data_IF_821896599546
#
_entry.id   IF_821896599546
#
_cell.length_a   1.000
_cell.length_b   1.000
_cell.length_c   1.000
_cell.angle_alpha   90.00
_cell.angle_beta   90.00
_cell.angle_gamma   90.00
#
_symmetry.space_group_name_H-M   'P 1'
#
loop_
_entity.id
_entity.type
_entity.pdbx_description
1 polymer ?
#
# COMPACT_ATOMS: atom_id res chain seq x y z
N UNK A 1 -13.12 -39.36 -24.75
CA UNK A 1 -14.42 -38.78 -24.64
C UNK A 1 -14.36 -38.08 -23.96
N UNK A 2 -14.78 -36.55 -24.51
CA UNK A 2 -15.12 -35.30 -23.60
C UNK A 2 -15.23 -34.29 -24.81
N UNK A 3 -15.25 -34.59 -26.20
CA UNK A 3 -14.81 -33.17 -27.05
C UNK A 3 -16.28 -32.65 -26.91
N UNK A 4 -17.33 -33.55 -26.84
CA UNK A 4 -19.16 -32.96 -27.08
C UNK A 4 -19.05 -31.79 -25.38
N UNK A 5 -18.84 -32.02 -24.13
CA UNK A 5 -18.73 -31.44 -22.99
C UNK A 5 -18.70 -30.23 -23.05
N UNK A 6 -17.33 -29.67 -24.11
CA UNK A 6 -16.54 -28.55 -24.49
C UNK A 6 -17.88 -27.79 -25.22
N UNK A 7 -18.22 -28.67 -26.44
CA UNK A 7 -19.14 -27.72 -27.07
C UNK A 7 -20.46 -27.31 -26.71
N UNK A 8 -20.73 -28.43 -25.85
CA UNK A 8 -22.04 -28.15 -24.89
C UNK A 8 -21.92 -26.98 -24.13
N UNK A 9 -20.61 -26.76 -23.51
CA UNK A 9 -20.44 -25.54 -22.32
C UNK A 9 -20.79 -24.36 -23.33
N UNK A 10 -19.83 -24.13 -24.31
CA UNK A 10 -19.79 -23.05 -25.15
C UNK A 10 -21.61 -22.45 -25.46
N UNK A 11 -21.98 -23.71 -25.66
CA UNK A 11 -23.38 -23.62 -26.43
C UNK A 11 -24.39 -23.03 -25.35
N UNK A 12 -23.93 -23.50 -23.84
CA UNK A 12 -24.69 -22.90 -22.81
C UNK A 12 -24.32 -21.65 -22.52
N UNK A 13 -23.55 -21.02 -22.72
CA UNK A 13 -23.02 -19.59 -22.85
C UNK A 13 -23.96 -18.65 -23.92
N UNK A 14 -23.87 -19.49 -24.72
CA UNK A 14 -24.92 -18.84 -26.08
C UNK A 14 -26.13 -18.79 -25.38
N UNK A 15 -26.88 -20.41 -24.77
CA UNK A 15 -28.36 -19.94 -24.87
C UNK A 15 -28.38 -19.44 -23.51
N UNK A 16 -27.46 -19.05 -22.40
CA UNK A 16 -27.94 -17.82 -21.05
C UNK A 16 -27.92 -16.18 -21.93
N UNK A 17 -26.90 -16.34 -22.22
CA UNK A 17 -27.02 -14.86 -23.01
C UNK A 17 -27.90 -14.90 -24.21
N UNK A 18 -28.51 -15.60 -24.89
CA UNK A 18 -29.82 -15.91 -25.34
C UNK A 18 -31.31 -15.59 -24.65
N UNK A 19 -31.19 -16.41 -23.67
CA UNK A 19 -32.39 -16.27 -22.66
C UNK A 19 -32.28 -14.81 -21.75
N UNK A 20 -31.23 -14.04 -21.42
CA UNK A 20 -31.13 -13.02 -20.89
C UNK A 20 -31.42 -12.12 -21.83
N UNK A 21 -31.33 -11.97 -23.15
CA UNK A 21 -32.12 -11.36 -24.13
C UNK A 21 -33.73 -11.08 -24.35
N UNK A 22 -33.58 -12.99 -24.26
CA UNK A 22 -35.22 -12.80 -24.36
C UNK A 22 -36.41 -12.53 -23.36
N UNK A 23 -35.59 -12.43 -22.10
CA UNK A 23 -35.95 -12.23 -21.13
C UNK A 23 -36.07 -10.38 -21.03
N UNK A 24 -35.40 -9.90 -21.33
CA UNK A 24 -35.31 -8.27 -21.64
C UNK A 24 -35.86 -7.92 -22.51
N UNK A 25 -36.26 -8.84 -23.79
CA UNK A 25 -37.41 -8.26 -24.47
C UNK A 25 -39.05 -8.85 -23.78
N UNK A 26 -39.08 -9.64 -23.42
CA UNK A 26 -40.14 -10.42 -21.95
C UNK A 26 -40.49 -8.38 -21.22
N UNK A 27 -39.54 -8.61 -20.67
CA UNK A 27 -39.40 -7.09 -19.77
C UNK A 27 -39.49 -5.89 -20.79
N UNK A 28 -39.18 -5.77 -21.59
CA UNK A 28 -39.69 -4.65 -22.28
C UNK A 28 -40.92 -4.31 -22.63
N UNK A 29 -41.95 -5.66 -23.05
CA UNK A 29 -42.83 -5.79 -23.16
C UNK A 29 -44.06 -4.94 -22.17
N UNK A 30 -43.44 -5.61 -20.87
CA UNK A 30 -44.12 -5.49 -19.67
C UNK A 30 -43.37 -3.36 -19.27
N UNK A 31 -42.78 -3.02 -19.43
CA UNK A 31 -42.42 -1.55 -19.24
C UNK A 31 -41.36 -1.49 -18.50
N UNK A 32 -40.71 -3.02 -18.12
CA UNK A 32 -39.57 -2.77 -16.66
C UNK A 32 -38.25 -2.69 -17.80
N UNK A 33 -37.41 -2.40 -16.78
CA UNK A 33 -35.75 -1.94 -17.05
C UNK A 33 -35.08 -2.92 -17.53
N UNK A 34 -34.59 -2.89 -18.75
CA UNK A 34 -33.43 -4.29 -18.82
C UNK A 34 -32.68 -4.06 -17.77
N UNK A 35 -32.17 -5.68 -17.98
CA UNK A 35 -31.19 -6.34 -16.84
C UNK A 35 -29.84 -6.72 -17.65
N UNK A 36 -28.98 -6.25 -17.19
CA UNK A 36 -27.82 -7.04 -17.68
C UNK A 36 -27.67 -8.08 -17.29
N UNK A 37 -27.55 -9.65 -17.58
CA UNK A 37 -27.12 -10.31 -17.48
C UNK A 37 -25.77 -11.10 -18.05
N UNK A 38 -24.87 -10.25 -18.40
CA UNK A 38 -23.12 -10.52 -18.26
C UNK A 38 -22.45 -10.55 -17.45
N UNK A 39 -21.71 -11.87 -17.76
CA UNK A 39 -20.70 -12.72 -16.78
C UNK A 39 -19.53 -11.50 -16.45
N UNK A 40 -19.30 -10.64 -17.39
CA UNK A 40 -18.05 -9.76 -17.17
C UNK A 40 -17.85 -9.49 -15.25
N UNK A 41 -16.56 -10.17 -15.03
CA UNK A 41 -16.17 -9.33 -13.37
C UNK A 41 -16.18 -8.13 -13.77
N UNK A 42 -17.17 -6.96 -12.93
CA UNK A 42 -16.82 -5.91 -12.55
C UNK A 42 -15.90 -5.55 -11.65
N UNK A 43 -14.39 -5.29 -11.74
CA UNK A 43 -14.02 -4.88 -10.53
C UNK A 43 -14.20 -3.08 -10.77
N UNK A 44 -15.41 -2.69 -10.03
CA UNK A 44 -16.07 -1.03 -10.06
C UNK A 44 -15.69 -0.95 -8.41
N UNK A 45 -15.71 0.15 -7.74
CA UNK A 45 -15.68 1.02 -6.63
C UNK A 45 -17.39 1.04 -6.28
N UNK A 46 -17.17 1.11 -5.10
CA UNK A 46 -18.87 1.38 -4.39
C UNK A 46 -19.51 3.07 -5.15
N UNK A 47 -20.25 2.55 -5.77
CA UNK A 47 -21.38 3.88 -5.75
C UNK A 47 -22.74 3.41 -5.44
N UNK A 48 -22.74 3.67 -4.12
CA UNK A 48 -24.19 4.37 -3.20
C UNK A 48 -25.14 4.46 -3.99
N UNK A 49 -26.05 3.68 -5.29
CA UNK A 49 -27.47 3.75 -4.91
C UNK A 49 -28.16 2.78 -5.56
N UNK A 50 -29.28 2.22 -5.32
CA UNK A 50 -29.90 1.08 -5.57
C UNK A 50 -29.65 -0.21 -5.25
N UNK A 51 -30.30 -0.77 -3.71
CA UNK A 51 -30.21 -2.26 -3.68
C UNK A 51 -31.37 -3.19 -3.96
N UNK A 52 -30.62 -3.88 -5.34
CA UNK A 52 -31.58 -5.19 -5.60
C UNK A 52 -31.64 -5.91 -4.36
N UNK A 53 -32.54 -6.17 -4.20
CA UNK A 53 -32.12 -7.22 -3.11
C UNK A 53 -32.52 -9.04 -3.61
N UNK A 54 -31.27 -9.14 -4.01
CA UNK A 54 -31.27 -10.42 -4.25
C UNK A 54 -30.94 -11.41 -2.92
N UNK A 55 -32.06 -12.34 -2.87
CA UNK A 55 -32.06 -12.76 -1.37
C UNK A 55 -30.44 -13.35 -1.00
N UNK A 56 -30.61 -13.79 0.13
CA UNK A 56 -28.82 -14.61 0.96
C UNK A 56 -29.03 -15.49 0.57
N UNK A 57 -29.95 -16.34 -0.48
CA UNK A 57 -29.94 -17.47 -0.56
C UNK A 57 -29.25 -17.32 -2.02
N UNK A 58 -29.70 -16.49 -2.59
CA UNK A 58 -29.21 -16.26 -4.12
C UNK A 58 -27.45 -15.63 -3.92
N UNK A 59 -27.11 -15.04 -3.44
CA UNK A 59 -26.02 -14.42 -2.95
C UNK A 59 -25.18 -15.75 -2.55
N UNK A 60 -26.04 -16.45 -1.66
CA UNK A 60 -24.82 -17.82 -1.46
C UNK A 60 -24.58 -18.63 -2.82
N UNK A 61 -25.85 -19.07 -3.19
CA UNK A 61 -25.47 -20.07 -4.31
C UNK A 61 -24.83 -19.79 -5.53
N UNK A 62 -24.67 -18.01 -5.84
CA UNK A 62 -23.96 -17.77 -7.05
C UNK A 62 -22.55 -17.29 -6.39
N UNK A 63 -22.20 -17.33 -5.01
CA UNK A 63 -20.90 -16.70 -4.27
C UNK A 63 -20.59 -18.65 -4.44
N UNK A 64 -21.08 -19.38 -3.79
CA UNK A 64 -20.66 -20.81 -3.80
C UNK A 64 -20.64 -21.47 -5.44
N UNK A 65 -20.70 -21.13 -6.45
CA UNK A 65 -20.57 -21.11 -7.66
C UNK A 65 -19.88 -20.47 -8.19
N UNK A 66 -19.55 -19.40 -7.97
CA UNK A 66 -18.52 -18.67 -8.35
C UNK A 66 -17.21 -19.28 -8.07
N UNK A 67 -16.99 -19.66 -6.76
CA UNK A 67 -15.93 -19.99 -5.50
C UNK A 67 -15.59 -21.28 -6.19
N UNK A 68 -16.30 -22.42 -7.22
CA UNK A 68 -16.67 -23.89 -7.20
C UNK A 68 -15.59 -23.98 -9.02
N UNK A 69 -16.64 -22.80 -9.70
CA UNK A 69 -15.92 -22.58 -11.04
C UNK A 69 -14.40 -22.01 -10.78
N UNK A 70 -14.26 -20.85 -9.97
CA UNK A 70 -12.86 -20.76 -9.57
C UNK A 70 -11.80 -21.63 -9.23
N UNK A 71 -12.44 -22.61 -8.52
CA UNK A 71 -11.77 -23.44 -7.99
C UNK A 71 -10.96 -24.82 -8.87
N UNK A 72 -12.27 -25.38 -9.79
CA UNK A 72 -12.00 -26.04 -11.02
C UNK A 72 -11.48 -25.52 -11.98
N UNK A 73 -11.45 -23.95 -12.26
CA UNK A 73 -10.61 -23.28 -13.17
C UNK A 73 -9.09 -22.91 -12.61
N UNK A 74 -9.18 -22.52 -11.28
CA UNK A 74 -7.82 -22.86 -10.65
C UNK A 74 -7.00 -24.23 -10.97
N UNK A 75 -7.11 -24.91 -10.62
CA UNK A 75 -6.90 -26.65 -10.69
C UNK A 75 -6.64 -26.99 -11.66
N UNK A 76 -7.49 -26.71 -12.96
CA UNK A 76 -7.18 -27.23 -14.45
C UNK A 76 -5.77 -26.11 -14.73
N UNK A 77 -6.19 -24.62 -14.08
CA UNK A 77 -4.90 -23.98 -14.58
C UNK A 77 -3.40 -24.22 -13.76
N UNK A 78 -3.67 -24.58 -12.45
CA UNK A 78 -2.66 -25.01 -12.04
C UNK A 78 -1.72 -26.28 -12.85
N UNK A 79 -2.33 -27.26 -13.11
CA UNK A 79 -1.70 -28.28 -13.57
C UNK A 79 -1.06 -27.67 -14.98
N UNK A 80 -1.70 -26.83 -15.58
CA UNK A 80 -1.10 -26.20 -17.00
C UNK A 80 0.06 -25.30 -16.88
N UNK A 81 -0.23 -24.48 -16.02
CA UNK A 81 0.90 -23.67 -15.88
C UNK A 81 1.94 -24.28 -14.84
N UNK A 82 1.88 -25.36 -14.43
CA UNK A 82 3.00 -26.18 -13.66
C UNK A 82 3.55 -26.78 -14.82
N UNK A 83 2.90 -27.63 -15.93
CA UNK A 83 3.20 -28.16 -17.30
C UNK A 83 4.20 -27.27 -17.68
N UNK A 84 3.53 -26.12 -18.19
CA UNK A 84 4.33 -24.83 -19.04
C UNK A 84 5.93 -24.48 -17.86
N UNK A 85 6.12 -24.32 -16.75
CA UNK A 85 7.41 -24.15 -16.13
C UNK A 85 8.29 -25.52 -16.56
N UNK A 86 7.62 -26.23 -15.96
CA UNK A 86 8.56 -28.16 -15.72
C UNK A 86 8.77 -27.89 -17.43
N UNK A 87 8.14 -27.91 -18.73
CA UNK A 87 8.48 -28.14 -19.66
C UNK A 87 9.54 -27.39 -20.12
N UNK A 88 9.24 -25.97 -20.05
CA UNK A 88 10.56 -24.67 -20.24
C UNK A 88 11.60 -25.36 -19.91
N UNK A 89 11.52 -25.89 -18.33
CA UNK A 89 12.96 -25.88 -17.40
C UNK A 89 13.49 -27.24 -17.80
N UNK A 90 13.05 -28.41 -18.23
CA UNK A 90 13.35 -29.36 -19.03
C UNK A 90 13.99 -29.25 -20.26
N UNK A 91 13.80 -28.34 -21.10
CA UNK A 91 13.81 -28.07 -22.84
C UNK A 91 15.22 -26.64 -22.58
N UNK A 92 15.07 -25.84 -21.75
CA UNK A 92 16.55 -24.85 -21.34
C UNK A 92 17.96 -25.15 -21.40
N UNK A 93 17.92 -26.24 -20.55
CA UNK A 93 19.14 -26.91 -19.57
C UNK A 93 20.38 -26.48 -21.04
N UNK A 94 20.46 -26.97 -22.36
CA UNK A 94 21.22 -27.10 -23.26
C UNK A 94 21.52 -25.53 -23.13
N UNK A 95 20.61 -24.44 -23.76
CA UNK A 95 20.82 -23.28 -24.11
C UNK A 95 21.11 -22.60 -23.03
N UNK A 96 21.08 -22.98 -21.41
CA UNK A 96 21.69 -21.79 -20.21
C UNK A 96 23.06 -22.60 -20.10
N UNK A 97 23.42 -23.53 -20.37
CA UNK A 97 24.97 -23.95 -20.45
C UNK A 97 25.74 -23.10 -21.72
N UNK A 98 24.99 -23.43 -22.95
CA UNK A 98 25.86 -22.66 -23.70
C UNK A 98 26.32 -21.67 -23.54
N UNK A 99 25.20 -20.58 -22.74
CA UNK A 99 25.02 -19.34 -22.16
C UNK A 99 26.07 -19.34 -20.98
N UNK A 100 26.76 -20.01 -20.22
CA UNK A 100 27.18 -20.11 -19.05
C UNK A 100 26.29 -20.04 -17.86
N UNK A 101 24.97 -20.26 -18.21
CA UNK A 101 24.50 -20.08 -16.86
C UNK A 101 23.68 -21.11 -16.45
N UNK A 102 23.19 -21.52 -15.41
CA UNK A 102 22.48 -23.19 -14.71
C UNK A 102 21.01 -22.64 -13.95
N UNK A 103 19.85 -23.36 -13.55
CA UNK A 103 18.99 -23.40 -13.19
C UNK A 103 18.61 -24.13 -12.12
N UNK A 104 18.38 -23.23 -11.39
CA UNK A 104 17.70 -23.60 -9.95
C UNK A 104 16.20 -24.51 -10.07
N UNK A 105 15.90 -25.30 -9.15
CA UNK A 105 15.02 -26.34 -8.87
C UNK A 105 13.74 -25.15 -9.11
N UNK A 106 12.77 -26.21 -9.84
CA UNK A 106 11.29 -25.46 -9.65
C UNK A 106 10.91 -25.74 -8.61
N UNK A 107 10.18 -24.39 -8.31
CA UNK A 107 9.48 -24.30 -6.52
C UNK A 107 8.23 -24.22 -6.93
N UNK A 108 7.10 -23.95 -5.94
CA UNK A 108 6.07 -24.10 -6.15
C UNK A 108 5.87 -22.75 -4.87
N UNK A 109 5.01 -21.58 -4.72
CA UNK A 109 4.78 -20.76 -3.73
C UNK A 109 3.57 -19.78 -3.85
N UNK A 110 2.57 -20.73 -3.03
CA UNK A 110 1.08 -20.29 -3.67
C UNK A 110 0.66 -20.42 -5.06
N UNK A 111 0.01 -19.70 -5.45
CA UNK A 111 -0.15 -19.69 -6.65
C UNK A 111 0.76 -19.39 -7.57
N UNK A 112 2.34 -19.53 -7.49
CA UNK A 112 2.98 -19.63 -8.57
C UNK A 112 4.41 -20.47 -8.46
N UNK A 113 4.23 -21.32 -9.81
CA UNK A 113 5.52 -21.56 -10.32
C UNK A 113 7.06 -20.85 -10.63
N UNK A 114 8.06 -20.99 -10.05
CA UNK A 114 8.90 -20.25 -10.53
C UNK A 114 10.10 -21.53 -10.52
N UNK A 115 11.48 -21.03 -11.07
CA UNK A 115 12.62 -21.14 -11.06
C UNK A 115 13.49 -20.09 -11.50
N UNK A 116 15.18 -19.97 -11.08
CA UNK A 116 15.93 -19.01 -10.66
C UNK A 116 16.96 -19.80 -11.86
N UNK A 117 17.42 -18.78 -12.70
CA UNK A 117 18.56 -18.74 -13.23
C UNK A 117 19.80 -17.84 -12.86
N UNK A 118 21.37 -18.53 -13.09
CA UNK A 118 22.27 -18.49 -11.95
C UNK A 118 23.53 -18.18 -13.19
N UNK A 119 24.19 -17.06 -12.25
CA UNK A 119 25.60 -17.65 -13.57
C UNK A 119 26.31 -17.83 -12.01
N UNK A 120 27.24 -19.04 -11.90
CA UNK A 120 27.66 -19.07 -10.93
C UNK A 120 26.96 -19.54 -9.66
N UNK A 121 26.91 -19.09 -8.27
CA UNK A 121 26.32 -18.79 -7.77
C UNK A 121 25.28 -17.58 -7.41
N UNK A 122 25.34 -16.71 -8.54
CA UNK A 122 24.29 -15.61 -8.40
C UNK A 122 22.91 -15.78 -9.11
N UNK A 123 21.75 -15.39 -8.77
CA UNK A 123 20.66 -15.70 -9.86
C UNK A 123 21.18 -14.42 -10.63
N UNK A 124 20.49 -14.56 -11.39
CA UNK A 124 20.16 -13.51 -12.90
C UNK A 124 18.52 -12.96 -12.85
N UNK A 125 18.25 -14.50 -13.23
CA UNK A 125 16.69 -14.18 -13.57
C UNK A 125 16.25 -14.78 -13.15
N UNK A 126 14.36 -14.60 -12.75
CA UNK A 126 13.24 -15.62 -12.02
C UNK A 126 12.51 -16.02 -13.13
N UNK A 127 11.94 -16.88 -13.92
CA UNK A 127 11.30 -17.13 -14.45
C UNK A 127 9.54 -18.07 -13.82
N UNK A 128 8.95 -17.11 -13.96
CA UNK A 128 8.06 -16.99 -13.08
C UNK A 128 6.43 -17.23 -13.98
N UNK A 129 5.56 -18.32 -14.02
CA UNK A 129 3.99 -18.45 -14.12
C UNK A 129 3.38 -18.52 -12.96
N UNK A 130 2.29 -17.77 -13.53
CA UNK A 130 1.37 -17.83 -12.50
C UNK A 130 0.08 -18.62 -12.79
N UNK A 131 -0.60 -19.24 -11.77
CA UNK A 131 -1.30 -20.24 -11.78
C UNK A 131 -2.74 -19.75 -12.56
N UNK A 132 -3.25 -18.31 -12.11
CA UNK A 132 -4.37 -17.14 -12.35
C UNK A 132 -4.40 -16.51 -13.53
N UNK A 133 -3.20 -16.59 -14.38
CA UNK A 133 -2.68 -16.07 -15.90
C UNK A 133 -2.45 -17.52 -16.87
N UNK A 134 -2.27 -17.17 -18.09
CA UNK A 134 -1.84 -17.85 -18.83
C UNK A 134 -0.22 -17.13 -19.28
N UNK A 135 -0.01 -16.22 -18.29
CA UNK A 135 1.26 -15.61 -18.69
C UNK A 135 2.51 -15.95 -17.89
N UNK A 136 3.58 -16.25 -18.36
CA UNK A 136 4.83 -16.50 -18.06
C UNK A 136 5.76 -15.39 -18.44
N UNK A 137 6.33 -14.75 -16.50
CA UNK A 137 7.09 -13.47 -17.29
C UNK A 137 8.50 -14.02 -16.97
N UNK A 138 9.90 -12.88 -17.12
CA UNK A 138 11.05 -13.19 -17.04
C UNK A 138 11.57 -12.02 -16.11
N UNK A 139 11.17 -12.17 -14.54
CA UNK A 139 12.24 -11.20 -13.73
C UNK A 139 13.75 -11.20 -13.64
N UNK A 140 14.38 -9.69 -13.94
CA UNK A 140 15.64 -9.46 -13.62
C UNK A 140 15.73 -8.22 -13.59
N UNK A 141 16.93 -7.53 -12.64
CA UNK A 141 17.61 -6.60 -12.62
C UNK A 141 16.93 -5.23 -13.11
N UNK A 142 16.96 -5.52 -14.66
CA UNK A 142 16.74 -4.51 -15.68
C UNK A 142 14.93 -4.43 -16.41
N UNK A 143 14.32 -5.62 -15.18
CA UNK A 143 12.70 -5.44 -15.14
C UNK A 143 11.99 -6.30 -15.60
N UNK A 144 10.77 -6.47 -15.72
CA UNK A 144 9.91 -8.07 -16.03
C UNK A 144 9.50 -7.89 -17.76
N UNK A 145 9.70 -8.60 -17.95
CA UNK A 145 9.57 -9.32 -19.59
C UNK A 145 8.65 -10.44 -20.04
N UNK A 146 7.66 -10.45 -20.99
CA UNK A 146 6.55 -11.06 -20.99
C UNK A 146 7.31 -12.13 -21.69
N UNK A 147 7.02 -13.47 -21.68
CA UNK A 147 7.16 -14.67 -22.38
C UNK A 147 6.04 -15.07 -23.94
N UNK A 148 6.08 -15.24 -24.55
CA UNK A 148 5.24 -15.47 -25.30
C UNK A 148 4.47 -16.85 -25.42
N UNK A 149 3.42 -17.27 -25.01
CA UNK A 149 3.07 -18.94 -24.29
C UNK A 149 3.19 -19.43 -25.94
N UNK A 150 3.21 -19.58 -26.70
CA UNK A 150 3.16 -19.97 -28.30
C UNK A 150 4.74 -20.32 -28.95
N UNK A 151 5.69 -19.41 -27.93
CA UNK A 151 6.95 -19.64 -28.41
C UNK A 151 8.01 -19.64 -27.33
N UNK A 152 7.93 -20.06 -26.16
CA UNK A 152 8.22 -19.69 -24.99
C UNK A 152 9.31 -19.94 -24.43
N UNK A 153 10.51 -21.16 -24.99
CA UNK A 153 11.53 -21.38 -25.32
C UNK A 153 12.48 -20.32 -26.57
N UNK A 154 11.78 -19.84 -27.24
CA UNK A 154 12.81 -19.38 -28.25
C UNK A 154 12.73 -17.82 -27.74
N UNK A 155 11.19 -17.13 -27.21
CA UNK A 155 11.22 -15.94 -26.59
C UNK A 155 12.02 -15.86 -25.00
N UNK A 156 12.45 -16.67 -24.46
CA UNK A 156 12.98 -17.19 -23.23
C UNK A 156 14.50 -17.24 -24.15
N UNK A 157 15.21 -17.78 -24.47
CA UNK A 157 16.66 -17.70 -25.11
C UNK A 157 17.20 -16.38 -25.69
N UNK A 158 15.56 -15.98 -26.79
CA UNK A 158 16.40 -14.47 -27.07
C UNK A 158 16.44 -13.33 -25.76
N UNK A 159 15.39 -13.44 -24.77
CA UNK A 159 15.79 -12.68 -23.86
C UNK A 159 17.11 -13.09 -22.86
N UNK A 160 17.37 -14.10 -22.80
CA UNK A 160 18.15 -14.10 -22.27
C UNK A 160 19.88 -13.54 -22.95
N UNK A 161 19.95 -14.50 -23.98
CA UNK A 161 21.22 -13.98 -24.91
C UNK A 161 20.76 -12.39 -25.25
N UNK A 162 19.96 -11.84 -25.50
CA UNK A 162 19.96 -9.95 -25.58
C UNK A 162 20.35 -9.15 -24.22
N UNK A 163 20.16 -10.05 -23.12
CA UNK A 163 19.92 -9.08 -21.98
C UNK A 163 21.39 -9.50 -21.11
N UNK A 164 21.91 -10.19 -20.80
CA UNK A 164 22.67 -11.08 -20.32
C UNK A 164 23.61 -9.91 -19.68
N UNK A 165 24.58 -9.78 -20.55
CA UNK A 165 25.54 -8.58 -19.91
C UNK A 165 25.27 -7.62 -19.23
N UNK A 166 24.10 -6.81 -20.08
CA UNK A 166 23.08 -5.57 -19.03
C UNK A 166 22.91 -6.18 -17.71
N UNK A 167 22.44 -7.03 -17.22
CA UNK A 167 21.90 -7.38 -16.21
C UNK A 167 22.53 -7.82 -15.58
N UNK A 168 23.98 -8.48 -15.47
CA UNK A 168 25.14 -8.58 -14.98
C UNK A 168 25.58 -7.04 -14.39
N UNK A 169 26.36 -5.80 -14.97
CA UNK A 169 26.16 -4.78 -15.49
C UNK A 169 25.19 -3.92 -14.29
N UNK A 170 24.11 -4.20 -14.26
CA UNK A 170 22.88 -3.62 -13.68
C UNK A 170 22.80 -4.00 -11.86
N UNK A 171 23.84 -5.35 -12.20
CA UNK A 171 23.32 -6.04 -10.90
C UNK A 171 24.70 -5.87 -9.85
N UNK A 172 25.59 -5.25 -10.88
CA UNK A 172 27.22 -5.59 -9.95
C UNK A 172 27.11 -3.51 -9.50
N UNK A 173 26.27 -2.79 -10.61
CA UNK A 173 25.90 -0.93 -10.44
C UNK A 173 24.78 -0.73 -8.73
N UNK A 174 23.42 -1.86 -8.72
CA UNK A 174 23.14 -1.70 -7.66
C UNK A 174 23.38 -2.49 -6.28
N UNK A 175 24.19 -3.33 -6.45
CA UNK A 175 24.96 -4.06 -5.45
C UNK A 175 25.78 -2.90 -5.19
N UNK A 176 26.74 -2.16 -5.75
CA UNK A 176 28.00 -0.82 -5.26
C UNK A 176 26.98 -0.24 -4.80
N UNK A 177 25.85 0.47 -5.77
CA UNK A 177 25.05 1.23 -4.95
C UNK A 177 24.24 1.46 -3.34
N UNK A 178 23.51 -0.13 -3.59
CA UNK A 178 23.26 -0.70 -2.19
C UNK A 178 24.61 -0.70 -0.61
N UNK A 179 25.83 -0.99 -1.36
CA UNK A 179 26.76 -0.54 0.05
C UNK A 179 27.08 0.61 0.18
N UNK A 180 26.88 1.79 -1.11
CA UNK A 180 27.08 2.99 -0.55
C UNK A 180 25.99 3.27 0.07
N UNK A 181 24.62 3.09 -0.17
CA UNK A 181 23.71 3.82 0.82
C UNK A 181 24.25 3.37 2.09
N UNK A 182 24.29 1.79 2.33
CA UNK A 182 24.50 1.37 3.70
C UNK A 182 25.84 2.16 4.60
N UNK A 183 26.90 2.49 3.79
CA UNK A 183 27.72 3.34 4.27
C UNK A 183 27.70 4.82 4.34
N UNK A 184 26.28 5.54 3.77
CA UNK A 184 25.61 6.39 4.02
C UNK A 184 25.26 6.37 5.55
N UNK A 185 24.57 5.32 6.28
CA UNK A 185 23.70 5.73 7.08
C UNK A 185 24.69 5.60 8.30
N UNK A 186 25.77 4.59 8.26
CA UNK A 186 26.84 4.51 9.23
C UNK A 186 27.65 6.03 9.42
N UNK A 187 27.63 6.46 8.26
CA UNK A 187 28.17 8.11 8.39
C UNK A 187 28.04 8.99 9.52
N UNK A 188 29.05 9.17 10.42
CA UNK A 188 28.42 9.80 11.61
C UNK A 188 27.93 11.06 11.67
N UNK A 189 27.54 12.02 10.56
CA UNK A 189 26.96 12.94 10.50
C UNK A 189 25.24 12.59 10.25
N UNK A 190 25.20 11.64 9.39
CA UNK A 190 23.23 11.11 8.92
C UNK A 190 23.19 9.76 10.24
N UNK A 191 23.98 9.45 10.74
CA UNK A 191 23.97 8.58 12.19
C UNK A 191 23.64 9.66 13.25
N UNK A 192 24.24 9.85 13.50
CA UNK A 192 24.20 11.39 14.65
C UNK A 192 22.42 12.10 14.13
N UNK A 193 22.47 12.28 13.34
CA UNK A 193 21.04 12.90 13.12
C UNK A 193 19.91 11.92 12.79
N UNK A 194 20.17 10.69 12.97
CA UNK A 194 18.91 9.69 12.47
C UNK A 194 18.50 9.65 14.61
N UNK A 195 20.12 9.11 15.45
CA UNK A 195 19.44 9.19 16.75
C UNK A 195 18.92 10.26 17.67
N UNK A 196 19.22 11.47 17.21
CA UNK A 196 18.77 12.30 17.85
C UNK A 196 17.50 12.92 17.78
N UNK A 197 17.24 12.46 16.12
CA UNK A 197 15.44 12.34 15.67
C UNK A 197 14.76 11.30 16.17
N UNK A 198 15.70 10.27 16.31
CA UNK A 198 14.96 8.60 17.30
C UNK A 198 14.44 8.09 16.07
N UNK A 199 15.36 8.43 14.82
CA UNK A 199 15.07 7.72 13.51
C UNK A 199 15.48 6.36 13.54
N UNK A 200 14.89 5.42 12.15
CA UNK A 200 15.42 4.46 12.05
C UNK A 200 15.34 4.13 10.49
N UNK A 201 16.44 3.83 9.77
CA UNK A 201 16.53 3.48 8.16
C UNK A 201 16.91 1.66 8.09
N UNK A 202 15.52 1.46 7.52
CA UNK A 202 15.79 -0.33 6.49
C UNK A 202 17.01 -0.33 6.08
N UNK A 203 17.67 -1.03 6.19
CA UNK A 203 19.05 -1.28 5.18
C UNK A 203 18.72 -2.28 4.17
N UNK A 204 18.06 -2.91 4.43
CA UNK A 204 17.19 -4.12 3.34
C UNK A 204 16.26 -3.56 2.59
N UNK A 205 16.42 -3.35 1.71
CA UNK A 205 15.25 -2.81 0.33
C UNK A 205 13.96 -2.74 0.79
N UNK A 206 12.83 -2.43 0.32
CA UNK A 206 11.66 -2.74 -0.43
C UNK A 206 12.12 -2.75 -1.58
N UNK A 207 11.04 -4.27 -2.56
CA UNK A 207 11.75 -3.80 -3.57
C UNK A 207 10.52 -4.30 -4.10
N UNK A 208 10.37 -2.93 -5.53
CA UNK A 208 9.26 -2.57 -6.34
C UNK A 208 9.64 -2.78 -7.83
N UNK A 209 9.09 -2.94 -8.82
CA UNK A 209 9.05 -3.34 -9.88
C UNK A 209 10.40 -2.34 -10.73
N UNK A 210 10.35 -1.37 -10.40
CA UNK A 210 11.76 -0.17 -11.23
C UNK A 210 12.50 0.52 -9.99
N UNK A 211 12.22 0.33 -8.92
CA UNK A 211 13.33 0.86 -7.87
C UNK A 211 13.04 -0.29 -6.58
N UNK A 212 14.14 0.37 -5.84
CA UNK A 212 14.35 -0.51 -4.15
C UNK A 212 14.35 1.05 -3.57
N UNK A 213 13.58 0.91 -2.31
CA UNK A 213 12.94 1.50 -1.47
C UNK A 213 13.83 1.38 -0.31
N UNK A 214 14.60 2.18 0.79
CA UNK A 214 14.84 2.00 2.06
C UNK A 214 13.99 3.09 2.60
N UNK A 215 13.14 2.52 3.39
CA UNK A 215 12.44 3.75 4.18
C UNK A 215 13.33 3.80 5.70
N UNK A 216 12.91 5.47 6.00
CA UNK A 216 12.80 5.58 6.92
C UNK A 216 11.79 6.18 7.78
N UNK A 217 12.07 5.59 9.02
CA UNK A 217 10.74 5.39 10.12
C UNK A 217 11.00 6.04 11.11
N UNK A 218 9.70 6.20 11.58
CA UNK A 218 9.68 7.20 13.18
C UNK A 218 9.77 6.15 13.90
N UNK A 219 10.15 6.80 15.64
CA UNK A 219 9.96 5.38 16.58
C UNK A 219 8.92 4.70 16.49
N UNK A 220 7.48 5.07 16.19
CA UNK A 220 6.56 4.11 16.10
C UNK A 220 6.65 3.42 14.81
N UNK A 221 7.62 3.43 14.41
CA UNK A 221 7.75 2.86 12.86
C UNK A 221 6.81 3.20 11.50
N UNK A 222 6.63 4.09 11.72
CA UNK A 222 5.44 5.06 10.49
C UNK A 222 6.39 5.15 9.59
N UNK A 223 6.68 4.96 8.46
CA UNK A 223 7.22 5.93 7.50
C UNK A 223 7.57 7.25 6.78
N UNK A 224 8.55 8.12 7.62
CA UNK A 224 8.65 9.09 7.22
C UNK A 224 9.00 9.95 5.49
N UNK A 225 10.27 8.89 5.46
CA UNK A 225 10.88 9.51 4.18
C UNK A 225 11.28 8.22 3.30
N UNK A 226 11.81 8.28 2.66
CA UNK A 226 12.51 6.88 1.48
C UNK A 226 13.33 7.53 0.78
N UNK A 227 14.55 6.66 0.76
CA UNK A 227 15.15 6.73 -0.09
C UNK A 227 15.33 5.64 -1.48
N UNK A 228 15.04 6.14 -2.78
CA UNK A 228 15.01 5.02 -3.51
C UNK A 228 16.04 5.00 -4.63
N UNK A 229 16.24 4.29 -5.20
CA UNK A 229 17.05 3.35 -6.04
C UNK A 229 16.60 2.90 -7.57
N UNK A 230 16.54 3.61 -8.34
CA UNK A 230 15.90 3.15 -9.61
C UNK A 230 16.99 1.91 -10.30
N UNK A 231 16.34 1.15 -10.74
CA UNK A 231 16.84 -0.10 -11.31
C UNK A 231 17.63 0.15 -12.70
N UNK A 232 17.03 0.91 -13.68
CA UNK A 232 17.01 1.16 -14.78
C UNK A 232 18.43 2.02 -15.20
N UNK A 233 18.73 2.66 -14.03
CA UNK A 233 19.74 3.83 -14.25
C UNK A 233 21.01 3.83 -13.13
N UNK A 234 20.52 2.99 -11.87
CA UNK A 234 21.13 3.03 -10.48
C UNK A 234 21.06 4.55 -10.02
N UNK A 235 20.42 5.51 -10.37
CA UNK A 235 20.30 7.07 -9.73
C UNK A 235 19.63 6.86 -8.26
N UNK A 236 19.88 7.57 -7.45
CA UNK A 236 19.35 7.44 -6.23
C UNK A 236 18.18 8.83 -6.02
N UNK A 237 17.11 8.52 -5.76
CA UNK A 237 15.65 9.46 -5.76
C UNK A 237 15.56 9.63 -4.13
N UNK A 238 15.41 11.12 -3.92
CA UNK A 238 14.65 11.42 -2.30
C UNK A 238 14.06 12.37 -2.62
N UNK A 239 12.62 12.46 -2.09
CA UNK A 239 11.20 12.99 -2.67
C UNK A 239 11.28 13.23 -3.90
N UNK A 240 11.38 14.62 -4.53
CA UNK A 240 11.16 15.01 -5.96
C UNK A 240 12.24 15.28 -6.75
N UNK A 241 13.77 14.74 -6.22
CA UNK A 241 15.08 14.87 -6.84
C UNK A 241 15.75 13.34 -6.66
N UNK A 242 16.53 13.88 -7.57
CA UNK A 242 17.38 12.53 -8.40
C UNK A 242 18.62 12.85 -7.88
N UNK A 243 19.40 11.79 -7.87
CA UNK A 243 21.22 12.30 -7.87
C UNK A 243 22.04 10.95 -8.04
N UNK A 244 23.25 11.50 -8.79
CA UNK A 244 24.21 10.33 -9.20
C UNK A 244 25.11 9.64 -8.31
N UNK A 245 25.31 10.60 -7.52
CA UNK A 245 26.51 9.99 -6.58
C UNK A 245 26.04 9.94 -4.68
N UNK A 246 26.71 9.07 -4.11
CA UNK A 246 26.56 9.03 -2.57
C UNK A 246 26.30 10.36 -1.88
N UNK A 247 27.67 10.73 -2.47
CA UNK A 247 27.60 11.99 -1.64
C UNK A 247 27.14 13.40 -1.77
N UNK A 248 25.85 13.00 -3.17
CA UNK A 248 25.27 14.42 -3.88
C UNK A 248 23.96 13.95 -2.61
N UNK A 249 23.16 12.23 -2.39
CA UNK A 249 22.28 12.12 -1.72
C UNK A 249 22.55 12.36 -0.54
N UNK A 250 23.93 12.45 -0.05
CA UNK A 250 24.31 12.48 1.78
C UNK A 250 23.87 13.55 1.94
N UNK A 251 24.42 14.72 1.47
CA UNK A 251 24.22 16.67 1.35
C UNK A 251 22.84 16.77 1.72
N UNK A 252 21.72 16.04 0.93
CA UNK A 252 20.45 16.25 0.40
C UNK A 252 19.48 15.39 1.65
N UNK A 253 20.38 14.22 2.08
CA UNK A 253 19.32 13.59 2.88
C UNK A 253 19.79 14.31 4.56
N UNK A 254 20.87 14.77 5.00
CA UNK A 254 21.03 15.75 5.75
C UNK A 254 20.64 16.67 6.26
N UNK A 255 19.93 18.06 5.29
CA UNK A 255 18.64 18.78 4.85
C UNK A 255 17.94 18.38 5.59
N UNK A 256 17.13 17.15 4.66
CA UNK A 256 15.89 16.77 4.53
C UNK A 256 15.67 15.97 6.07
N UNK A 257 16.30 15.45 6.83
CA UNK A 257 16.22 14.76 7.95
C UNK A 257 16.37 15.65 8.98
N UNK A 258 16.58 16.89 9.33
CA UNK A 258 17.24 18.18 9.75
C UNK A 258 15.73 18.49 9.90
N UNK A 259 14.71 18.62 8.72
CA UNK A 259 13.80 19.33 8.70
C UNK A 259 12.77 18.55 8.80
N UNK A 260 12.93 17.13 9.15
CA UNK A 260 11.79 16.53 9.30
C UNK A 260 11.30 16.68 10.45
N UNK A 261 9.96 16.61 10.65
CA UNK A 261 9.10 16.57 11.68
C UNK A 261 8.68 14.94 12.42
N UNK A 262 9.53 14.60 13.05
CA UNK A 262 9.37 13.30 13.77
C UNK A 262 8.48 13.15 15.20
N UNK A 263 7.43 14.58 15.23
CA UNK A 263 6.63 14.41 16.13
C UNK A 263 5.39 13.17 15.73
N UNK A 264 5.13 12.45 17.16
CA UNK A 264 4.47 10.91 17.57
C UNK A 264 2.89 11.40 17.19
N UNK A 265 2.02 10.68 16.59
CA UNK A 265 1.24 10.81 16.62
C UNK A 265 0.24 11.67 17.42
N UNK A 266 0.36 11.03 18.56
CA UNK A 266 -0.17 11.83 19.89
C UNK A 266 0.51 13.44 19.91
N UNK A 267 1.76 13.49 19.88
CA UNK A 267 2.04 14.84 20.06
C UNK A 267 1.49 15.72 18.71
N UNK A 268 1.33 15.30 17.55
CA UNK A 268 0.68 16.20 16.63
C UNK A 268 -0.55 16.24 17.22
N UNK A 269 -1.68 15.24 17.52
CA UNK A 269 -2.63 15.84 18.38
C UNK A 269 -3.25 16.35 18.90
N UNK A 270 -2.02 16.39 20.02
CA UNK A 270 -2.07 17.77 21.22
C UNK A 270 -1.59 19.11 20.86
N UNK A 271 -1.03 19.18 19.60
CA UNK A 271 -0.27 20.36 18.98
C UNK A 271 -2.24 20.95 18.19
N UNK A 272 -2.80 19.92 17.24
CA UNK A 272 -4.12 20.11 16.94
C UNK A 272 -4.86 21.08 17.91
N UNK A 273 -5.01 20.05 18.64
CA UNK A 273 -5.76 20.19 19.80
C UNK A 273 -5.65 21.91 20.28
N UNK A 274 -4.33 22.40 20.90
CA UNK A 274 -3.79 23.25 21.11
C UNK A 274 -3.92 24.85 20.28
N UNK A 275 -3.36 24.23 19.00
CA UNK A 275 -4.17 25.38 17.81
C UNK A 275 -5.83 25.63 17.87
N UNK A 276 -6.04 24.46 18.05
CA UNK A 276 -7.69 24.31 17.81
C UNK A 276 -8.23 25.34 19.33
N UNK A 277 -7.94 25.12 20.30
CA UNK A 277 -8.42 25.81 21.76
C UNK A 277 -7.78 27.12 21.29
N UNK A 278 -6.59 27.70 21.18
CA UNK A 278 -6.07 28.98 20.73
C UNK A 278 -6.46 29.76 20.11
N UNK A 279 -6.95 29.10 18.83
CA UNK A 279 -7.93 30.20 18.04
C UNK A 279 -9.12 29.76 17.92
N UNK A 280 -10.29 29.32 18.71
CA UNK A 280 -11.37 29.61 19.47
C UNK A 280 -11.04 30.94 20.55
N UNK A 281 -10.31 30.38 21.37
CA UNK A 281 -9.97 31.76 22.30
C UNK A 281 -9.91 33.30 21.79
N UNK A 282 -8.91 32.87 20.14
CA UNK A 282 -8.83 34.44 19.91
C UNK A 282 -9.73 34.83 19.37
N UNK A 283 -11.03 34.21 18.52
CA UNK A 283 -12.32 34.73 18.12
C UNK A 283 -12.85 36.08 18.71
N UNK A 284 -13.20 36.94 17.62
CA UNK A 284 -14.09 37.87 18.60
C UNK A 284 -15.34 37.66 19.47
N UNK A 285 -16.07 36.99 18.30
CA UNK A 285 -17.66 36.34 18.86
C UNK A 285 -17.22 35.60 19.80
N UNK A 286 -16.47 34.42 20.87
CA UNK A 286 -16.38 33.52 21.50
C UNK A 286 -15.71 35.10 22.91
N UNK A 287 -14.92 35.58 22.68
CA UNK A 287 -14.18 36.68 23.57
C UNK A 287 -15.29 37.60 24.01
N UNK A 288 -16.31 38.16 23.03
CA UNK A 288 -17.48 38.93 23.53
C UNK A 288 -18.32 38.32 23.99
N UNK A 289 -18.73 37.27 24.08
CA UNK A 289 -19.41 35.73 24.68
C UNK A 289 -19.08 35.67 26.38
N UNK A 290 -17.92 35.88 26.34
CA UNK A 290 -17.31 35.38 27.67
C UNK A 290 -17.50 37.00 28.11
N UNK A 291 -17.23 38.24 27.48
CA UNK A 291 -17.25 39.29 28.73
C UNK A 291 -18.72 39.50 28.98
N UNK A 292 -19.90 39.16 28.44
CA UNK A 292 -21.26 39.78 28.27
C UNK A 292 -21.38 38.65 30.00
N UNK A 293 -21.23 38.02 30.47
CA UNK A 293 -20.77 37.20 31.22
C UNK A 293 -19.83 37.45 32.36
N UNK A 294 -19.07 38.45 31.97
CA UNK A 294 -18.10 39.32 33.12
C UNK A 294 -16.75 37.87 33.37
N UNK A 295 -16.65 37.17 32.27
CA UNK A 295 -15.70 36.40 31.54
C UNK A 295 -14.38 36.74 31.02
N UNK A 296 -13.04 35.94 30.79
CA UNK A 296 -12.08 36.60 30.22
C UNK A 296 -11.64 35.07 30.03
N UNK A 297 -10.72 34.87 28.89
CA UNK A 297 -9.81 33.53 28.73
C UNK A 297 -7.90 33.98 28.40
N UNK A 298 -7.23 33.37 29.17
CA UNK A 298 -5.84 33.32 28.66
C UNK A 298 -5.73 32.35 27.58
N UNK A 299 -5.31 33.32 26.92
CA UNK A 299 -4.65 32.63 25.47
C UNK A 299 -3.46 31.85 25.58
N UNK A 300 -2.55 31.57 26.42
CA UNK A 300 -1.42 31.09 26.64
C UNK A 300 -2.37 29.96 28.07
N UNK A 301 -1.48 28.71 27.96
CA UNK A 301 -2.01 27.67 28.76
C UNK A 301 -0.97 27.24 30.42
N UNK A 302 -1.56 27.26 31.21
CA UNK A 302 -0.99 27.05 32.44
C UNK A 302 -0.29 25.58 32.45
N UNK A 303 1.08 25.04 32.61
CA UNK A 303 1.22 24.14 32.86
C UNK A 303 0.89 22.83 34.23
N UNK A 304 0.45 21.68 33.92
CA UNK A 304 0.24 20.98 35.00
C UNK A 304 0.55 19.40 34.63
N UNK A 305 0.84 18.46 35.38
CA UNK A 305 1.26 17.61 35.74
C UNK A 305 0.13 16.85 34.38
N UNK A 306 0.96 16.35 33.61
CA UNK A 306 0.53 15.46 32.50
C UNK A 306 -1.03 16.55 31.55
N UNK A 307 -0.83 17.97 31.83
CA UNK A 307 -2.09 18.52 31.44
C UNK A 307 -1.47 19.72 30.64
N UNK A 308 -2.12 20.64 29.81
CA UNK A 308 -2.13 21.82 29.62
C UNK A 308 -3.56 22.36 29.84
N UNK A 309 -3.52 23.86 30.42
CA UNK A 309 -5.11 24.33 30.87
C UNK A 309 -5.02 25.44 30.85
N UNK A 310 -6.24 26.08 29.55
CA UNK A 310 -6.45 26.87 29.41
C UNK A 310 -7.59 27.82 29.97
N UNK A 311 -7.21 28.56 31.31
CA UNK A 311 -8.42 28.66 32.58
C UNK A 311 -9.30 30.46 31.75
N UNK A 312 -10.69 29.78 31.93
CA UNK A 312 -10.96 30.82 31.88
C UNK A 312 -11.86 31.42 33.12
N UNK A 313 -11.64 32.48 33.56
CA UNK A 313 -11.54 33.99 34.77
C UNK A 313 -12.82 34.65 35.18
N UNK A 314 -12.95 34.85 35.87
CA UNK A 314 -13.93 36.22 36.31
C UNK A 314 -13.33 37.33 36.37
N UNK A 315 -14.32 38.47 36.71
CA UNK A 315 -13.50 40.23 36.78
C UNK A 315 -12.97 39.74 38.34
N UNK A 316 -12.54 39.00 38.91
CA UNK A 316 -11.88 38.95 39.78
C UNK A 316 -10.60 37.92 39.52
N UNK A 317 -10.54 37.63 38.44
CA UNK A 317 -9.64 36.37 38.50
C UNK A 317 -9.76 35.08 38.87
N UNK A 318 -10.74 34.88 39.13
CA UNK A 318 -11.12 33.61 40.00
C UNK A 318 -11.31 32.45 38.25
N UNK A 319 -10.51 31.00 38.78
CA UNK A 319 -11.15 30.73 37.41
C UNK A 319 -12.02 29.82 37.74
N UNK A 320 -12.90 29.89 37.10
CA UNK A 320 -14.76 29.31 36.84
C UNK A 320 -14.42 27.50 36.27
N UNK A 321 -13.73 27.66 35.06
CA UNK A 321 -13.63 26.73 34.55
C UNK A 321 -12.15 26.54 33.50
N UNK A 322 -11.43 25.43 32.99
CA UNK A 322 -10.34 25.50 32.25
C UNK A 322 -10.77 24.16 31.08
N UNK A 323 -10.27 24.30 29.81
CA UNK A 323 -10.11 23.39 28.99
C UNK A 323 -8.60 22.95 29.27
N UNK A 324 -8.78 21.95 28.81
CA UNK A 324 -7.71 20.44 29.46
C UNK A 324 -7.44 19.80 28.16
N UNK A 325 -6.45 19.70 28.17
CA UNK A 325 -5.15 18.82 26.98
C UNK A 325 -4.67 18.02 27.68
N UNK A 326 -4.81 16.66 27.92
CA UNK A 326 -4.09 15.69 28.31
C UNK A 326 -3.06 15.53 27.55
N UNK A 327 -2.06 15.49 28.37
CA UNK A 327 -0.61 15.05 27.44
C UNK A 327 -0.25 13.75 27.18
N UNK A 328 -0.78 12.63 27.76
CA UNK A 328 -0.94 11.22 27.81
C UNK A 328 -2.03 10.29 26.76
N UNK A 329 -2.99 11.47 26.42
CA UNK A 329 -4.25 10.55 26.14
C UNK A 329 -4.68 11.58 24.27
N UNK A 330 -4.29 12.94 24.70
CA UNK A 330 -4.47 13.64 23.64
C UNK A 330 -5.71 14.25 23.69
N UNK A 331 -6.68 13.94 25.18
CA UNK A 331 -7.87 14.17 24.89
C UNK A 331 -8.31 15.67 25.38
N UNK A 332 -9.47 15.89 25.22
CA UNK A 332 -9.83 17.28 25.10
C UNK A 332 -11.25 17.35 26.32
N UNK A 333 -10.92 17.71 27.43
CA UNK A 333 -12.20 17.87 28.76
C UNK A 333 -12.11 19.52 29.29
N UNK A 334 -13.29 19.44 29.92
CA UNK A 334 -13.34 20.84 30.49
C UNK A 334 -13.28 20.49 32.23
N UNK A 335 -12.56 21.35 32.81
CA UNK A 335 -12.37 21.09 34.27
C UNK A 335 -12.84 22.20 34.53
N UNK A 336 -14.06 22.01 35.97
CA UNK A 336 -14.80 22.64 36.75
C UNK A 336 -15.04 22.09 37.82
N UNK A 337 -14.83 22.79 39.29
CA UNK A 337 -15.58 22.49 40.56
C UNK A 337 -14.57 21.35 41.09
N UNK A 338 -13.42 21.00 40.17
CA UNK A 338 -12.17 19.67 40.64
C UNK A 338 -13.09 18.44 39.46
N UNK A 339 -14.08 18.79 38.92
CA UNK A 339 -14.64 17.50 38.07
C UNK A 339 -14.41 17.54 36.01
N UNK A 340 -13.60 16.94 36.02
CA UNK A 340 -13.32 16.52 34.36
C UNK A 340 -14.82 16.22 33.86
N UNK A 341 -14.55 16.50 32.72
CA UNK A 341 -16.05 17.07 31.05
C UNK A 341 -15.33 16.29 30.27
N UNK A 342 -15.51 15.21 29.65
CA UNK A 342 -15.34 15.07 28.19
C UNK A 342 -15.90 15.92 27.22
N UNK A 343 -15.79 16.59 26.52
CA UNK A 343 -16.34 17.61 25.87
C UNK A 343 -17.13 16.62 24.27
N UNK A 344 -16.47 15.42 24.33
CA UNK A 344 -17.32 14.56 22.87
C UNK A 344 -18.57 14.07 23.67
N UNK A 345 -18.77 13.61 24.94
CA UNK A 345 -19.67 12.57 25.59
C UNK A 345 -20.79 13.44 25.75
N UNK A 346 -20.24 15.32 26.31
CA UNK A 346 -21.42 16.21 26.46
C UNK A 346 -22.39 16.50 25.60
N UNK A 347 -22.09 16.16 24.09
CA UNK A 347 -22.90 16.73 22.84
C UNK A 347 -23.36 15.53 22.27
N UNK A 348 -23.14 14.06 23.06
CA UNK A 348 -24.04 13.30 22.75
C UNK A 348 -25.24 13.24 23.83
N UNK A 349 -24.66 13.28 25.27
CA UNK A 349 -25.20 13.07 26.42
C UNK A 349 -26.82 14.56 25.84
N UNK A 350 -26.30 15.51 25.67
CA UNK A 350 -27.22 16.64 25.35
C UNK A 350 -28.24 16.06 24.77
N UNK A 351 -28.24 15.46 23.38
CA UNK A 351 -29.42 14.75 23.15
C UNK A 351 -30.41 14.19 23.50
N UNK A 352 -30.35 14.27 25.19
CA UNK A 352 -31.21 13.35 25.83
C UNK A 352 -31.58 14.13 27.15
N UNK A 353 -32.41 15.23 27.27
CA UNK A 353 -33.22 15.15 27.87
C UNK A 353 -33.92 16.66 28.16
N UNK A 354 -35.20 16.73 28.42
CA UNK A 354 -36.43 15.83 28.23
C UNK A 354 -37.77 15.92 27.32
#
# INVERSE_FOLDING_TARGET
YNKGVVDELGGFRSDISSFGNDINEMRSFLLLPPKDYSYAEKDTEINEDRTMETSAAEQAIYGFLGSYIDEKTAEKNKEAAKQRIQSLYENIGKALVDEGLSAGNVEQNGDIYSFKIFSGSEPLYAVIGDIKSDETIIQSSIGVGQLKPDDLENTFIAYITGNKEEVIKTKALLAAKKTEIGTLVESPEISKVLVEKKLSMQTEPLEENDALFFPIKSSEGTELLSISLARKNGTYGLKDKTFETGEQLATALIEQLRELDVSTSMEKMIAARRAEIEAILSEKTFRDMLKAEDLAADTAPRAAYNQLLYDIKDSKGTVKFSFVIELSSGSLKVLMDNREIDLFTFLQGSKKKP
#
